data_IF_537401834357
#
_entry.id   IF_537401834357
#
_cell.length_a   1.000
_cell.length_b   1.000
_cell.length_c   1.000
_cell.angle_alpha   90.00
_cell.angle_beta   90.00
_cell.angle_gamma   90.00
#
_symmetry.space_group_name_H-M   'P 1'
#
loop_
_entity.id
_entity.type
_entity.pdbx_description
1 polymer ?
#
# COMPACT_ATOMS: atom_id res chain seq x y z
N UNK A 1 -12.53 24.81 -12.69
CA UNK A 1 -12.12 23.17 -12.18
C UNK A 1 -10.99 23.02 -11.20
N UNK A 2 -10.66 22.18 -10.55
CA UNK A 2 -10.28 22.15 -9.13
C UNK A 2 -8.61 21.73 -9.73
N UNK A 3 -8.01 22.73 -9.30
CA UNK A 3 -6.50 22.46 -9.29
C UNK A 3 -6.28 21.00 -8.25
N UNK A 4 -6.75 20.56 -7.66
CA UNK A 4 -6.64 19.46 -7.01
C UNK A 4 -6.49 18.16 -7.71
N UNK A 5 -7.90 18.47 -8.86
CA UNK A 5 -7.68 17.24 -9.46
C UNK A 5 -6.68 17.13 -10.69
N UNK A 6 -6.40 18.26 -11.41
CA UNK A 6 -4.89 18.57 -11.93
C UNK A 6 -4.04 17.26 -11.55
N UNK A 7 -3.62 17.63 -10.01
CA UNK A 7 -2.24 16.70 -9.04
C UNK A 7 -2.54 15.29 -9.10
N UNK A 8 -4.09 14.87 -9.14
CA UNK A 8 -4.52 13.89 -8.62
C UNK A 8 -3.83 12.59 -9.59
N UNK A 9 -4.46 13.46 -10.73
CA UNK A 9 -4.57 12.67 -12.46
C UNK A 9 -3.10 12.94 -13.25
N UNK A 10 -2.47 13.14 -12.49
CA UNK A 10 -0.79 13.44 -13.10
C UNK A 10 -0.29 12.14 -13.96
N UNK A 11 -0.62 12.27 -15.49
CA UNK A 11 0.48 10.77 -15.67
C UNK A 11 1.97 11.16 -15.15
N UNK A 12 2.35 10.01 -14.39
CA UNK A 12 3.79 9.76 -13.82
C UNK A 12 4.73 9.23 -15.11
N UNK A 13 3.66 8.55 -15.94
CA UNK A 13 4.80 7.46 -17.26
C UNK A 13 5.68 8.68 -17.86
N UNK A 14 5.52 10.30 -17.58
CA UNK A 14 6.56 11.13 -18.75
C UNK A 14 7.03 11.40 -17.91
N UNK A 15 7.69 11.38 -16.14
CA UNK A 15 8.70 11.78 -15.54
C UNK A 15 9.61 10.47 -14.46
N UNK A 16 9.43 9.32 -14.60
CA UNK A 16 9.30 8.20 -13.91
C UNK A 16 8.95 6.69 -14.31
N UNK A 17 9.99 5.91 -14.21
CA UNK A 17 9.27 4.27 -14.19
C UNK A 17 8.75 3.63 -13.21
N UNK A 18 8.94 4.51 -11.94
CA UNK A 18 8.12 4.12 -10.25
C UNK A 18 6.59 3.78 -10.77
N UNK A 19 6.10 3.03 -9.72
CA UNK A 19 4.79 2.62 -9.84
C UNK A 19 4.26 2.47 -8.37
N UNK A 20 3.26 3.47 -7.87
CA UNK A 20 2.74 3.08 -6.89
C UNK A 20 2.01 1.56 -6.29
N UNK A 21 2.17 1.35 -5.80
CA UNK A 21 1.85 -0.34 -5.52
C UNK A 21 0.62 -0.05 -4.34
N UNK A 22 -0.74 -0.48 -4.22
CA UNK A 22 -1.01 -0.55 -3.02
C UNK A 22 -1.54 -1.89 -2.34
N UNK A 23 -0.97 -1.93 -1.65
CA UNK A 23 -1.21 -3.14 0.07
C UNK A 23 -2.75 -3.47 0.43
N UNK A 24 -3.08 -4.13 -0.21
CA UNK A 24 -4.37 -4.32 0.28
C UNK A 24 -4.30 -5.88 1.00
N UNK A 25 -5.28 -5.49 2.66
CA UNK A 25 -5.39 -6.43 3.05
C UNK A 25 -6.76 -6.42 4.02
N UNK A 26 -7.28 -7.63 4.69
CA UNK A 26 -8.13 -7.88 5.67
C UNK A 26 -7.52 -7.32 6.86
N UNK A 27 -8.83 -6.48 7.59
CA UNK A 27 -8.30 -5.78 9.20
C UNK A 27 -8.67 -6.73 10.21
N UNK A 28 -8.53 -6.64 11.44
CA UNK A 28 -8.79 -7.40 12.52
C UNK A 28 -10.32 -7.80 13.45
N UNK A 29 -11.16 -6.83 12.37
CA UNK A 29 -12.92 -7.09 12.99
C UNK A 29 -13.52 -8.44 11.62
N UNK A 30 -12.01 -8.57 10.65
CA UNK A 30 -12.84 -9.62 9.63
C UNK A 30 -13.85 -9.36 8.18
N UNK A 31 -13.75 -7.68 8.69
CA UNK A 31 -15.18 -7.08 7.60
C UNK A 31 -14.74 -5.97 7.05
N UNK A 32 -13.26 -5.38 7.96
CA UNK A 32 -12.49 -4.03 7.31
C UNK A 32 -11.74 -3.91 6.45
N UNK A 33 -11.08 -3.45 5.24
CA UNK A 33 -10.65 -3.50 4.32
C UNK A 33 -9.56 -2.54 4.81
N UNK A 34 -8.33 -2.61 4.79
CA UNK A 34 -7.22 -1.78 4.87
C UNK A 34 -5.98 -1.95 3.62
N UNK A 35 -5.41 -0.62 3.38
CA UNK A 35 -4.45 -0.64 2.66
C UNK A 35 -4.01 0.64 2.80
N UNK A 36 -2.43 0.24 1.70
CA UNK A 36 -1.38 1.38 1.90
C UNK A 36 -0.86 1.55 0.59
N UNK A 37 -0.07 2.28 0.30
CA UNK A 37 0.62 2.35 -0.65
C UNK A 37 1.73 3.18 -0.77
N UNK A 38 2.87 1.81 -1.39
CA UNK A 38 4.72 2.10 -1.42
C UNK A 38 5.49 2.26 -3.03
N UNK A 39 5.60 3.04 -3.14
CA UNK A 39 6.80 3.30 -4.45
C UNK A 39 7.46 2.32 -4.77
N UNK A 40 7.59 1.57 -5.89
CA UNK A 40 8.39 0.89 -6.45
C UNK A 40 9.36 1.17 -7.63
N UNK A 41 10.62 0.58 -7.76
CA UNK A 41 11.39 0.93 -8.72
C UNK A 41 10.43 0.66 -10.22
N UNK A 42 9.82 0.03 -10.77
CA UNK A 42 9.30 -0.27 -12.16
C UNK A 42 8.06 -1.25 -11.89
N UNK A 43 7.64 -1.34 -13.11
CA UNK A 43 6.59 -2.27 -13.16
C UNK A 43 7.00 -3.84 -12.85
N UNK A 44 5.93 -4.31 -12.24
CA UNK A 44 6.60 -6.03 -11.67
C UNK A 44 4.95 -6.55 -12.35
N UNK A 45 5.58 -7.73 -12.71
CA UNK A 45 4.42 -8.63 -13.37
C UNK A 45 4.20 -10.13 -12.61
N UNK A 46 4.70 -10.26 -12.26
CA UNK A 46 4.36 -11.68 -10.53
C UNK A 46 4.30 -11.23 -9.15
N UNK A 47 2.92 -11.73 -9.11
CA UNK A 47 3.31 -11.33 -7.15
C UNK A 47 4.15 -11.74 -6.57
N UNK A 48 4.64 -12.55 -7.23
CA UNK A 48 6.15 -13.74 -6.29
C UNK A 48 7.21 -12.41 -6.29
N UNK A 49 7.49 -11.43 -7.09
CA UNK A 49 8.54 -10.87 -7.70
C UNK A 49 8.25 -9.17 -6.38
N UNK A 50 6.94 -9.14 -5.96
CA UNK A 50 6.74 -7.85 -4.99
C UNK A 50 7.56 -7.97 -4.13
N UNK A 51 7.75 -7.11 -2.68
CA UNK A 51 8.24 -7.00 -1.73
C UNK A 51 7.63 -7.28 -1.00
N UNK A 52 7.50 -8.53 0.08
CA UNK A 52 6.89 -7.94 1.78
C UNK A 52 7.13 -7.21 2.40
N UNK A 53 5.75 -6.78 2.71
CA UNK A 53 5.97 -5.64 3.97
C UNK A 53 5.22 -5.64 5.22
N UNK A 54 5.19 -4.39 5.66
CA UNK A 54 4.56 -4.97 7.36
C UNK A 54 3.67 -3.89 7.37
N UNK A 55 2.73 -3.79 8.84
CA UNK A 55 1.82 -3.03 8.90
C UNK A 55 1.84 -2.87 10.63
N UNK A 56 1.59 -2.01 11.71
CA UNK A 56 1.12 -1.97 12.79
C UNK A 56 -0.08 -2.40 13.07
N UNK A 57 0.03 -3.77 13.07
CA UNK A 57 -1.31 -4.86 13.59
C UNK A 57 -2.04 -4.53 14.86
N UNK A 58 -1.84 -3.80 15.57
CA UNK A 58 -2.36 -2.75 16.86
C UNK A 58 -3.29 -2.08 16.79
N UNK A 59 -3.13 -1.09 15.73
CA UNK A 59 -3.99 -0.19 14.97
C UNK A 59 -5.00 -1.31 14.12
N UNK A 60 -5.09 -2.24 13.68
CA UNK A 60 -5.86 -3.20 13.45
C UNK A 60 -6.29 -4.09 13.89
N UNK A 61 -5.96 -4.39 15.44
CA UNK A 61 -6.63 -5.23 16.04
C UNK A 61 -6.32 -7.03 15.89
N UNK A 62 -4.92 -6.87 14.94
CA UNK A 62 -4.46 -8.16 14.83
C UNK A 62 -2.99 -8.36 15.21
N UNK A 63 -2.75 -7.72 16.21
CA UNK A 63 -1.33 -7.50 16.80
C UNK A 63 -1.57 -7.13 18.55
N UNK A 64 -0.57 -7.20 19.66
CA UNK A 64 -0.68 -6.76 21.02
C UNK A 64 0.11 -5.51 20.44
N UNK A 65 -0.14 -4.56 20.96
CA UNK A 65 1.24 -2.95 21.48
C UNK A 65 2.76 -3.48 21.63
N UNK A 66 2.93 -4.01 22.18
CA UNK A 66 4.60 -4.95 22.80
C UNK A 66 5.12 -5.13 21.79
N UNK A 67 4.29 -6.52 20.75
CA UNK A 67 4.88 -6.68 19.71
C UNK A 67 4.15 -6.98 18.18
N UNK A 68 3.48 -6.27 17.60
CA UNK A 68 2.72 -5.39 17.03
C UNK A 68 2.79 -5.28 15.37
N UNK A 69 3.98 -5.59 14.88
CA UNK A 69 4.23 -6.09 13.79
C UNK A 69 3.91 -7.19 12.90
N UNK A 70 3.03 -6.79 11.94
CA UNK A 70 2.53 -8.18 11.00
C UNK A 70 2.60 -7.97 9.03
N UNK A 71 3.25 -9.25 9.09
CA UNK A 71 3.82 -9.12 7.93
C UNK A 71 2.90 -9.44 6.50
N UNK A 72 2.76 -8.68 5.56
CA UNK A 72 1.64 -8.97 4.60
C UNK A 72 2.92 -9.68 3.23
#
# INVERSE_FOLDING_TARGET
MSALADLINLDLSDSSEKIIAEYIWIGGSGLDMRSKARTLPGPVKDPSELPKWNYDGSSTGQAPGDDSEVII
#
